data_IF_295275497937
#
_entry.id   IF_295275497937
#
_cell.length_a   1.000
_cell.length_b   1.000
_cell.length_c   1.000
_cell.angle_alpha   90.00
_cell.angle_beta   90.00
_cell.angle_gamma   90.00
#
_symmetry.space_group_name_H-M   'P 1'
#
loop_
_entity.id
_entity.type
_entity.pdbx_description
1 polymer ?
#
# COMPACT_ATOMS: atom_id res chain seq x y z
N UNK A 1 17.85 -7.69 -16.57
CA UNK A 1 16.61 -8.01 -16.83
C UNK A 1 15.41 -7.36 -16.06
N UNK A 2 14.46 -6.93 -16.38
CA UNK A 2 13.43 -6.11 -15.57
C UNK A 2 12.12 -7.30 -16.03
N UNK A 3 11.01 -7.01 -14.69
CA UNK A 3 9.98 -7.31 -15.29
C UNK A 3 8.54 -7.00 -14.53
N UNK A 4 7.75 -6.77 -15.43
CA UNK A 4 6.51 -6.08 -14.75
C UNK A 4 5.54 -6.52 -15.00
N UNK A 5 4.52 -6.78 -13.66
CA UNK A 5 3.39 -7.12 -13.75
C UNK A 5 2.66 -6.05 -13.32
N UNK A 6 1.13 -6.00 -14.26
CA UNK A 6 0.20 -5.30 -13.69
C UNK A 6 -1.09 -6.31 -13.97
N UNK A 7 -1.98 -5.62 -12.63
CA UNK A 7 -2.60 -6.80 -12.02
C UNK A 7 -4.04 -5.67 -11.06
N UNK A 8 -5.32 -5.89 -11.43
CA UNK A 8 -6.53 -5.17 -10.94
C UNK A 8 -7.45 -6.07 -9.81
N UNK A 9 -6.79 -5.41 -8.77
CA UNK A 9 -7.00 -5.80 -7.13
C UNK A 9 -8.80 -6.37 -7.77
N UNK A 10 -8.85 -7.37 -6.97
CA UNK A 10 -10.43 -7.99 -7.25
C UNK A 10 -11.34 -7.26 -5.78
N UNK A 11 -11.20 -6.50 -5.26
CA UNK A 11 -11.38 -5.24 -4.60
C UNK A 11 -12.00 -4.45 -4.68
N UNK A 12 -13.15 -3.48 -4.41
CA UNK A 12 -12.97 -2.02 -4.43
C UNK A 12 -12.94 -1.53 -2.93
N UNK A 13 -11.80 -0.79 -3.14
CA UNK A 13 -11.65 0.47 -2.03
C UNK A 13 -12.24 1.61 -2.15
N UNK A 14 -12.37 2.51 -1.76
CA UNK A 14 -13.02 4.36 -1.34
C UNK A 14 -14.50 4.21 -2.04
N UNK A 15 -15.24 2.93 -1.91
CA UNK A 15 -16.47 3.20 -2.12
C UNK A 15 -16.98 3.98 -1.65
N UNK A 16 -18.06 5.22 -2.37
CA UNK A 16 -18.42 6.52 -2.04
C UNK A 16 -19.51 6.59 -1.66
N UNK A 17 -20.21 5.44 -1.51
CA UNK A 17 -21.84 4.75 -1.08
C UNK A 17 -22.09 4.24 -0.05
N UNK A 18 -21.69 3.98 1.27
CA UNK A 18 -21.80 3.89 2.05
C UNK A 18 -23.25 4.22 3.03
N UNK A 19 -24.11 3.68 2.74
CA UNK A 19 -25.56 4.21 2.91
C UNK A 19 -25.21 4.07 4.47
N UNK A 20 -24.92 4.81 5.41
CA UNK A 20 -25.44 5.22 6.53
C UNK A 20 -24.70 5.25 7.33
N UNK A 21 -24.07 6.84 7.51
CA UNK A 21 -23.47 7.15 8.63
C UNK A 21 -22.01 6.74 9.66
N UNK A 22 -21.46 5.98 9.12
CA UNK A 22 -20.05 5.12 9.63
C UNK A 22 -18.86 5.54 9.48
N UNK A 23 -18.33 6.05 10.15
CA UNK A 23 -17.06 6.25 9.61
C UNK A 23 -16.12 5.13 8.57
N UNK A 24 -16.09 5.58 6.98
CA UNK A 24 -15.58 4.42 5.90
C UNK A 24 -14.34 3.98 6.05
N UNK A 25 -13.19 2.83 6.52
CA UNK A 25 -12.08 2.69 6.69
C UNK A 25 -11.67 1.85 5.54
N UNK A 26 -11.33 1.69 5.17
CA UNK A 26 -10.73 0.78 3.75
C UNK A 26 -9.22 0.28 4.18
N UNK A 27 -8.69 -1.10 3.98
CA UNK A 27 -7.81 -1.26 4.02
C UNK A 27 -7.12 -2.35 2.81
N UNK A 28 -5.31 -2.09 2.91
CA UNK A 28 -5.07 -2.28 2.12
C UNK A 28 -3.73 -3.02 2.79
N UNK A 29 -2.78 -4.25 1.99
CA UNK A 29 -2.15 -4.72 2.63
C UNK A 29 -1.14 -5.88 1.51
N UNK A 30 0.36 -6.15 1.33
CA UNK A 30 1.16 -6.07 0.72
C UNK A 30 2.03 -6.97 1.30
N UNK A 31 2.09 -8.26 0.61
CA UNK A 31 3.17 -9.13 1.22
C UNK A 31 4.37 -8.96 -0.43
N UNK A 32 5.72 -8.61 -0.22
CA UNK A 32 6.56 -9.08 -1.06
C UNK A 32 7.70 -9.85 -0.46
N UNK A 33 7.40 -11.10 -1.18
CA UNK A 33 8.51 -12.20 -0.80
C UNK A 33 9.99 -12.14 -1.52
N UNK A 34 10.79 -12.31 -0.79
CA UNK A 34 12.10 -12.43 -1.13
C UNK A 34 12.36 -13.70 -2.19
N UNK A 35 13.08 -13.90 -3.28
CA UNK A 35 13.53 -14.86 -3.99
C UNK A 35 14.61 -15.75 -3.48
N UNK A 36 14.26 -16.88 -2.90
CA UNK A 36 15.32 -17.69 -2.27
C UNK A 36 16.05 -17.95 -3.17
N UNK A 37 17.67 -18.06 -2.81
CA UNK A 37 18.94 -17.76 -3.26
C UNK A 37 19.33 -16.79 -4.00
N UNK A 38 18.64 -15.14 -4.06
CA UNK A 38 18.82 -13.81 -4.27
C UNK A 38 19.72 -13.58 -3.16
N UNK A 39 20.83 -12.53 -3.68
CA UNK A 39 21.18 -12.10 -2.58
C UNK A 39 20.64 -10.99 -1.65
N UNK A 40 19.33 -10.21 -2.75
CA UNK A 40 18.25 -9.09 -2.21
C UNK A 40 18.03 -8.48 -3.61
N UNK A 41 17.05 -8.04 -3.93
CA UNK A 41 16.87 -6.90 -5.22
C UNK A 41 16.16 -5.68 -4.36
N UNK A 42 16.26 -4.75 -5.27
CA UNK A 42 15.40 -3.38 -4.48
C UNK A 42 14.37 -3.26 -4.76
N UNK A 43 13.49 -3.01 -4.01
CA UNK A 43 11.93 -3.25 -4.02
C UNK A 43 11.30 -1.59 -3.62
N UNK A 44 11.02 -0.84 -4.60
CA UNK A 44 10.01 0.13 -4.19
C UNK A 44 8.58 0.03 -4.60
N UNK A 45 7.37 0.65 -3.74
CA UNK A 45 6.25 0.27 -3.07
C UNK A 45 6.12 1.95 -3.76
N UNK A 46 4.60 1.84 -4.32
CA UNK A 46 3.85 3.59 -4.47
C UNK A 46 2.54 3.16 -4.47
N UNK A 47 1.74 3.94 -3.51
CA UNK A 47 0.36 3.69 -2.96
C UNK A 47 -0.38 5.14 -3.52
N UNK A 48 -0.87 5.30 -4.41
CA UNK A 48 -1.96 6.43 -4.64
C UNK A 48 -3.26 6.48 -4.22
N UNK A 49 -3.61 7.19 -3.65
CA UNK A 49 -4.82 7.30 -2.77
C UNK A 49 -6.28 8.43 -3.07
N UNK A 50 -7.21 8.54 -3.12
CA UNK A 50 -7.84 9.75 -3.50
C UNK A 50 -7.72 10.91 -2.07
N UNK A 51 -8.02 12.57 -2.66
CA UNK A 51 -8.19 13.23 -2.06
C UNK A 51 -8.65 12.98 -1.02
N UNK A 52 -9.95 12.27 -0.70
CA UNK A 52 -10.94 12.65 0.00
C UNK A 52 -10.73 11.80 1.16
N UNK A 53 -9.68 10.71 1.08
CA UNK A 53 -8.81 10.24 1.82
C UNK A 53 -7.61 10.68 2.75
N UNK A 54 -7.65 9.75 3.89
CA UNK A 54 -6.13 10.35 4.98
C UNK A 54 -6.09 8.77 5.18
N UNK A 55 -4.27 8.96 5.41
CA UNK A 55 -4.01 7.41 6.47
C UNK A 55 -3.81 7.53 7.88
N UNK A 56 -5.02 7.22 8.35
CA UNK A 56 -4.83 6.48 9.91
C UNK A 56 -3.93 5.99 10.41
N UNK A 57 -3.42 4.47 9.28
CA UNK A 57 -2.52 3.94 10.36
C UNK A 57 -2.01 3.12 8.90
N UNK A 58 -0.35 3.28 9.06
CA UNK A 58 0.46 2.72 8.46
C UNK A 58 1.38 1.56 9.15
N UNK A 59 1.89 0.60 8.61
CA UNK A 59 3.44 0.19 8.75
C UNK A 59 4.06 -0.52 6.89
N UNK A 60 5.09 -0.25 7.17
CA UNK A 60 6.23 0.69 8.55
C UNK A 60 5.98 1.80 8.45
N UNK A 61 6.27 2.45 9.22
CA UNK A 61 5.53 3.96 10.01
C UNK A 61 6.77 4.86 8.95
N UNK A 62 7.53 4.43 8.49
CA UNK A 62 8.68 4.94 7.41
C UNK A 62 8.57 5.64 5.73
N UNK A 63 7.35 5.37 5.77
CA UNK A 63 6.54 5.39 4.64
C UNK A 63 6.31 7.51 4.28
N UNK A 64 7.01 7.74 3.65
CA UNK A 64 7.08 9.20 2.95
C UNK A 64 5.41 9.23 2.82
N UNK A 65 5.00 10.22 3.58
CA UNK A 65 3.30 10.50 3.46
C UNK A 65 3.23 12.33 2.90
N UNK A 66 2.86 12.33 1.64
CA UNK A 66 2.93 13.31 0.69
C UNK A 66 1.91 13.35 -0.50
N UNK A 67 1.37 14.43 -0.78
CA UNK A 67 0.66 14.63 -1.87
C UNK A 67 -0.55 13.53 -1.92
N UNK A 68 -0.91 12.62 -1.54
CA UNK A 68 -1.86 11.53 -1.37
C UNK A 68 -0.89 10.45 -1.91
N UNK A 69 0.30 10.64 -1.67
CA UNK A 69 1.07 9.25 -2.00
C UNK A 69 1.93 8.53 -0.95
N UNK A 70 1.59 6.78 -0.64
CA UNK A 70 3.07 6.39 0.02
C UNK A 70 4.28 5.82 -0.46
N UNK A 71 5.15 6.29 0.00
CA UNK A 71 6.08 5.61 -1.22
C UNK A 71 6.91 4.55 0.25
N UNK A 72 7.52 3.48 -0.13
CA UNK A 72 8.29 3.01 0.89
C UNK A 72 9.60 2.20 -0.37
N UNK A 73 10.46 2.56 0.11
CA UNK A 73 11.92 2.45 -0.92
C UNK A 73 12.74 1.63 0.16
N UNK A 74 13.32 -0.10 0.06
CA UNK A 74 13.83 -0.91 0.49
C UNK A 74 14.40 -1.81 -0.26
N UNK A 75 15.51 -2.45 0.15
CA UNK A 75 15.76 -3.66 0.10
C UNK A 75 15.50 -5.27 0.48
N UNK A 76 14.90 -5.57 -0.70
CA UNK A 76 14.35 -7.17 -0.44
C UNK A 76 15.26 -8.40 0.00
N UNK A 77 15.54 -8.09 1.17
CA UNK A 77 16.75 -9.23 1.95
C UNK A 77 16.02 -10.06 2.15
N UNK A 78 14.87 -9.79 2.76
CA UNK A 78 13.96 -10.09 3.67
C UNK A 78 12.88 -10.24 2.82
N UNK A 79 11.41 -11.08 3.17
CA UNK A 79 10.14 -10.86 3.67
C UNK A 79 9.82 -9.78 3.98
N UNK A 80 9.20 -8.85 3.49
CA UNK A 80 8.62 -7.33 3.59
C UNK A 80 6.81 -7.64 3.83
N UNK A 81 6.64 -7.34 4.61
CA UNK A 81 5.13 -6.55 4.90
C UNK A 81 4.77 -5.26 5.14
N UNK A 82 3.45 -4.85 4.17
CA UNK A 82 3.04 -3.14 4.10
C UNK A 82 1.38 -3.58 4.64
N UNK A 83 1.31 -2.47 5.64
CA UNK A 83 -0.44 -2.21 5.21
C UNK A 83 -0.81 -0.98 6.09
N UNK A 84 -2.06 -0.50 5.17
CA UNK A 84 -2.04 0.92 5.44
C UNK A 84 -3.96 0.98 5.63
N UNK A 85 -4.19 1.62 6.34
CA UNK A 85 -5.65 2.01 7.05
C UNK A 85 -5.66 3.44 6.21
N UNK A 86 -6.97 3.37 5.37
CA UNK A 86 -7.56 4.79 4.72
C UNK A 86 -8.81 5.02 5.91
N UNK A 87 -9.19 6.73 5.98
CA UNK A 87 -9.87 6.92 6.64
C UNK A 87 -10.85 7.88 5.34
N UNK A 88 -12.01 8.18 5.24
CA UNK A 88 -12.46 8.88 4.48
C UNK A 88 -12.16 10.22 5.55
N UNK A 89 -11.86 11.35 4.96
CA UNK A 89 -11.79 13.13 5.80
C UNK A 89 -13.45 12.96 6.24
#
# INVERSE_FOLDING_TARGET
>A
VTVTYKYLIPARLFQLNVKNGSQQIDSYSLVAQKQSGSVGSLFESNISYPDSYQVKWNFPKTMDSGNNLLKNETDLTVDRFEGVVFEKK
#
